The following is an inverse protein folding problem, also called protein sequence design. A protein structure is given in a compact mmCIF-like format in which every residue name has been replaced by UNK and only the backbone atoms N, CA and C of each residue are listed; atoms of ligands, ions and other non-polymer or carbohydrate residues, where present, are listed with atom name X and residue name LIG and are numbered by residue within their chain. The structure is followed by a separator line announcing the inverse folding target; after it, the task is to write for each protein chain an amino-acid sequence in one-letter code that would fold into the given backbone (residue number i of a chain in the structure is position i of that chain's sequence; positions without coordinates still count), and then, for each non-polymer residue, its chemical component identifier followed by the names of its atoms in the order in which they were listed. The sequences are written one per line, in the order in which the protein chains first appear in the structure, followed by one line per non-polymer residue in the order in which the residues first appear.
data_IF_718884203804
#
_entry.id   IF_718884203804
#
_cell.length_a   1.000
_cell.length_b   1.000
_cell.length_c   1.000
_cell.angle_alpha   90.00
_cell.angle_beta   90.00
_cell.angle_gamma   90.00
#
_symmetry.space_group_name_H-M   'P 1'
#
loop_
_entity.id
_entity.type
_entity.pdbx_description
1 polymer ?
#
# COMPACT_ATOMS: atom_id res chain seq x y z
N UNK A 1 5.61 -33.96 2.63
CA UNK A 1 5.47 -32.97 3.29
C UNK A 1 4.26 -31.85 2.57
N UNK A 2 3.43 -31.46 2.84
CA UNK A 2 2.46 -30.83 2.12
C UNK A 2 3.42 -29.56 1.77
N UNK A 3 3.00 -29.54 0.17
CA UNK A 3 3.60 -27.74 -0.45
C UNK A 3 2.85 -26.42 -0.06
N UNK A 4 3.71 -25.91 0.04
CA UNK A 4 3.47 -24.38 0.78
C UNK A 4 4.00 -23.27 -0.21
N UNK A 5 2.36 -22.53 -0.89
CA UNK A 5 2.76 -21.01 -1.72
C UNK A 5 2.60 -20.38 -0.80
N UNK A 6 4.44 -18.85 -0.85
CA UNK A 6 5.11 -18.44 0.41
C UNK A 6 4.72 -16.80 -0.36
N UNK A 7 4.22 -15.78 -0.16
CA UNK A 7 4.70 -14.33 -0.57
C UNK A 7 5.16 -13.79 1.03
N UNK A 8 6.28 -13.34 0.97
CA UNK A 8 7.11 -12.47 1.99
C UNK A 8 7.58 -10.85 1.05
N UNK A 9 7.36 -10.12 1.70
CA UNK A 9 7.57 -8.50 1.70
C UNK A 9 8.03 -7.76 2.92
N UNK A 10 8.49 -6.56 2.45
CA UNK A 10 8.83 -5.59 3.54
C UNK A 10 8.59 -4.01 3.05
N UNK A 11 7.78 -3.29 3.52
CA UNK A 11 7.34 -2.01 3.67
C UNK A 11 8.36 -1.01 3.99
N UNK A 12 8.52 -0.06 3.17
CA UNK A 12 9.38 1.14 3.85
C UNK A 12 9.00 2.25 3.49
N UNK A 13 7.89 2.59 4.42
CA UNK A 13 7.12 3.50 4.72
C UNK A 13 7.93 4.80 4.80
N UNK A 14 7.38 6.07 5.04
CA UNK A 14 8.60 7.41 5.03
C UNK A 14 8.68 7.12 6.81
N UNK A 15 9.62 7.99 7.29
CA UNK A 15 10.00 8.09 8.61
C UNK A 15 8.57 8.84 9.19
N UNK A 16 8.63 8.39 10.28
CA UNK A 16 6.92 9.34 11.16
C UNK A 16 6.29 9.12 10.63
N UNK A 17 6.03 7.92 9.75
CA UNK A 17 4.62 7.61 8.89
C UNK A 17 3.18 6.74 10.08
N UNK A 18 2.77 7.36 10.70
CA UNK A 18 1.79 6.85 11.81
C UNK A 18 1.08 5.87 11.34
N UNK A 19 1.45 4.93 12.14
CA UNK A 19 0.98 3.67 11.85
C UNK A 19 0.11 2.56 12.94
N UNK A 20 -1.35 2.87 12.11
CA UNK A 20 -2.53 2.05 12.70
C UNK A 20 -1.86 0.86 13.42
N UNK A 21 -2.17 0.80 14.64
CA UNK A 21 -1.64 -0.70 15.65
C UNK A 21 -1.39 -1.79 14.73
N UNK A 22 -2.66 -2.06 13.85
CA UNK A 22 -2.95 -3.19 13.35
C UNK A 22 -1.83 -3.13 12.04
N UNK A 23 -1.20 -2.45 11.52
CA UNK A 23 -0.56 -2.28 9.92
C UNK A 23 0.82 -2.60 10.63
N UNK A 24 1.42 -3.50 9.92
CA UNK A 24 2.50 -3.98 9.93
C UNK A 24 3.52 -3.93 8.93
N UNK A 25 4.31 -3.43 8.60
CA UNK A 25 5.21 -3.05 7.61
C UNK A 25 5.90 -4.43 6.99
N UNK A 26 6.31 -5.92 8.01
CA UNK A 26 6.62 -6.69 7.44
C UNK A 26 5.55 -8.00 7.41
N UNK A 27 5.56 -8.95 5.78
CA UNK A 27 4.19 -9.26 5.73
C UNK A 27 4.90 -10.85 5.38
N UNK A 28 4.03 -11.94 5.81
CA UNK A 28 4.66 -12.69 5.70
C UNK A 28 3.13 -13.38 5.47
N UNK A 29 2.51 -13.65 4.10
CA UNK A 29 1.51 -14.92 3.50
C UNK A 29 2.15 -16.11 3.35
N UNK A 30 1.00 -17.17 3.45
CA UNK A 30 1.49 -18.47 3.53
C UNK A 30 0.55 -19.69 3.40
N UNK A 31 0.10 -19.79 2.45
CA UNK A 31 -0.63 -20.77 2.07
C UNK A 31 -0.66 -22.46 2.01
N UNK A 32 -1.07 -23.17 2.85
CA UNK A 32 -0.72 -24.44 2.53
C UNK A 32 -1.55 -25.12 1.14
N UNK A 33 -1.12 -26.04 0.49
CA UNK A 33 -1.53 -26.70 -0.48
C UNK A 33 -1.91 -28.28 -0.38
N UNK A 34 -2.68 -29.00 -1.17
CA UNK A 34 -2.84 -29.94 -0.81
C UNK A 34 -1.96 -31.23 -1.58
N UNK A 35 -1.65 -32.04 -1.44
CA UNK A 35 -0.59 -32.93 -1.61
C UNK A 35 -0.69 -33.73 -3.22
N UNK A 36 0.16 -33.37 -4.04
CA UNK A 36 -0.36 -33.98 -5.26
C UNK A 36 -0.81 -35.31 -5.60
N UNK A 37 0.17 -36.21 -4.96
CA UNK A 37 -0.10 -37.72 -4.71
C UNK A 37 -1.91 -37.98 -4.09
N UNK A 38 -2.18 -37.19 -3.18
CA UNK A 38 -3.66 -36.80 -1.90
C UNK A 38 -4.96 -36.90 -2.87
N UNK A 39 -5.15 -36.06 -4.30
CA UNK A 39 -5.68 -34.89 -4.95
C UNK A 39 -5.41 -35.43 -6.36
N UNK A 40 -4.88 -35.83 -6.83
CA UNK A 40 -3.93 -35.74 -8.44
C UNK A 40 -3.65 -34.54 -8.68
N UNK A 41 -2.72 -34.28 -10.15
CA UNK A 41 -2.22 -33.40 -10.68
C UNK A 41 -3.59 -32.02 -10.40
N UNK A 42 -4.45 -32.24 -12.07
CA UNK A 42 -5.54 -31.76 -12.04
C UNK A 42 -6.56 -30.66 -10.61
N UNK A 43 -6.38 -31.29 -9.95
CA UNK A 43 -6.98 -30.68 -9.11
C UNK A 43 -6.01 -29.66 -7.97
N UNK A 44 -4.51 -30.40 -7.92
CA UNK A 44 -3.86 -29.92 -7.39
C UNK A 44 -3.57 -28.69 -7.88
N UNK A 45 -3.26 -28.22 -9.07
CA UNK A 45 -3.31 -27.11 -10.00
C UNK A 45 -4.44 -26.08 -10.24
N UNK A 46 -5.89 -26.73 -9.94
CA UNK A 46 -6.91 -26.27 -9.60
C UNK A 46 -6.85 -25.32 -8.28
N UNK A 47 -6.26 -26.24 -7.18
CA UNK A 47 -6.23 -25.66 -5.82
C UNK A 47 -4.73 -24.46 -5.87
N UNK A 48 -4.18 -25.33 -6.47
CA UNK A 48 -2.96 -23.74 -6.75
C UNK A 48 -3.21 -22.32 -7.40
N UNK A 49 -3.99 -22.51 -8.10
CA UNK A 49 -4.54 -21.20 -8.98
C UNK A 49 -5.63 -20.78 -8.05
N UNK A 50 -6.51 -21.21 -7.22
CA UNK A 50 -7.20 -20.88 -5.99
C UNK A 50 -6.35 -20.16 -5.56
N UNK A 51 -5.29 -20.63 -4.32
CA UNK A 51 -4.65 -19.79 -3.47
C UNK A 51 -3.64 -18.72 -4.36
N UNK A 52 -2.91 -18.68 -5.54
CA UNK A 52 -2.64 -17.57 -5.73
C UNK A 52 -3.73 -16.30 -5.96
N UNK A 53 -4.42 -16.47 -6.68
CA UNK A 53 -6.04 -15.51 -6.49
C UNK A 53 -6.19 -14.69 -5.32
N UNK A 54 -6.14 -15.92 -4.05
CA UNK A 54 -6.37 -15.59 -2.80
C UNK A 54 -5.22 -14.64 -1.94
N UNK A 55 -3.93 -15.33 -2.53
CA UNK A 55 -2.93 -14.66 -1.88
C UNK A 55 -2.82 -12.96 -2.38
N UNK A 56 -2.82 -13.11 -4.27
CA UNK A 56 -2.75 -11.87 -5.17
C UNK A 56 -3.63 -10.58 -4.33
N UNK A 57 -5.25 -11.01 -4.24
CA UNK A 57 -6.43 -10.70 -3.12
C UNK A 57 -5.78 -9.53 -2.20
N UNK A 58 -4.96 -10.58 -0.90
CA UNK A 58 -5.29 -10.23 0.48
C UNK A 58 -3.70 -9.47 0.32
N UNK A 59 -2.94 -9.62 -0.78
CA UNK A 59 -1.92 -8.53 -0.71
C UNK A 59 -2.47 -6.78 -1.29
N UNK A 60 -3.19 -7.37 -1.75
CA UNK A 60 -3.74 -6.13 -3.03
C UNK A 60 -4.53 -4.96 -2.11
N UNK A 61 -5.37 -5.22 -1.12
CA UNK A 61 -6.10 -5.16 -0.03
C UNK A 61 -4.95 -4.69 0.78
N UNK A 62 -4.13 -5.20 1.93
CA UNK A 62 -3.35 -4.62 2.41
C UNK A 62 -2.54 -3.30 1.80
N UNK A 63 -1.84 -3.64 0.27
CA UNK A 63 -1.38 -2.66 -0.09
C UNK A 63 -2.10 -0.92 -0.20
N UNK A 64 -3.36 -1.84 -0.66
CA UNK A 64 -3.82 -0.55 -1.23
C UNK A 64 -4.53 0.49 0.78
N UNK A 65 -4.52 -0.67 1.81
CA UNK A 65 -4.65 0.17 3.13
C UNK A 65 -3.41 0.63 3.42
N UNK A 66 -1.85 0.30 2.86
CA UNK A 66 -0.69 1.32 2.92
C UNK A 66 -0.50 2.29 2.14
N UNK A 67 -1.03 2.12 1.47
CA UNK A 67 -1.29 3.57 -0.27
C UNK A 67 -2.33 4.59 0.64
N UNK A 68 -3.06 3.89 1.41
CA UNK A 68 -4.22 5.09 1.79
C UNK A 68 -3.95 5.69 2.93
N UNK A 69 -3.31 4.99 3.94
CA UNK A 69 -2.26 5.56 5.27
C UNK A 69 -1.04 6.77 4.58
N UNK A 70 -0.09 6.28 3.58
CA UNK A 70 0.98 6.94 3.34
C UNK A 70 0.25 8.26 2.54
N UNK A 71 -0.86 7.85 1.73
CA UNK A 71 -1.54 8.92 0.64
C UNK A 71 -1.98 10.24 1.39
N UNK A 72 -3.19 9.72 2.78
CA UNK A 72 -3.53 10.76 3.40
C UNK A 72 -2.90 11.77 4.51
N UNK A 73 -1.37 10.97 4.06
CA UNK A 73 -0.46 12.46 5.16
C UNK A 73 0.21 12.83 4.02
N UNK A 74 0.70 12.89 2.92
CA UNK A 74 1.04 13.29 1.70
C UNK A 74 -0.02 14.67 1.72
N UNK A 75 -1.41 14.47 1.62
CA UNK A 75 -2.27 15.47 1.48
C UNK A 75 -2.77 16.65 2.53
N UNK A 76 -2.09 16.03 3.83
CA UNK A 76 -1.96 16.80 4.92
C UNK A 76 -1.32 17.62 5.25
N UNK A 77 0.16 16.46 4.58
CA UNK A 77 1.25 18.10 4.59
C UNK A 77 1.29 19.08 3.49
N UNK A 78 0.69 18.61 2.64
CA UNK A 78 0.39 20.30 1.68
C UNK A 78 -0.74 21.14 2.78
N UNK A 79 -1.85 20.26 3.12
CA UNK A 79 -2.59 21.12 3.76
C UNK A 79 -2.44 21.96 5.40
N UNK A 80 -1.17 21.82 5.67
CA UNK A 80 -0.44 22.40 6.89
C UNK A 80 0.41 23.62 6.39
N UNK A 81 0.88 23.85 5.31
CA UNK A 81 1.27 25.16 4.81
C UNK A 81 0.15 26.26 4.80
N UNK A 82 0.30 27.20 5.96
CA UNK A 82 -0.67 27.90 6.09
C UNK A 82 -0.51 28.90 5.08
N UNK A 83 -1.53 28.79 3.85
CA UNK A 83 -2.15 30.41 3.13
C UNK A 83 -2.03 31.17 4.09
N UNK A 84 -0.71 31.88 3.65
CA UNK A 84 -0.60 33.33 4.59
C UNK A 84 -1.53 34.20 3.78
N UNK A 85 -2.83 34.70 3.79
CA UNK A 85 -3.83 34.97 3.70
C UNK A 85 -3.23 36.62 2.89
N UNK A 86 -3.39 36.46 1.56
CA UNK A 86 -3.79 37.28 0.90
C UNK A 86 -4.92 38.45 1.48
N UNK A 87 -4.63 39.33 2.30
CA UNK A 87 -5.03 40.95 2.71
C UNK A 87 -4.40 41.89 3.40
N UNK A 88 -3.36 42.19 2.60
CA UNK A 88 -2.81 44.01 3.35
C UNK A 88 -2.46 44.44 1.60
N UNK A 89 -3.19 46.09 1.48
CA UNK A 89 -3.37 46.32 0.23
C UNK A 89 -2.09 47.47 0.04
N UNK A 90 -1.81 47.33 -1.44
CA UNK A 90 -1.02 48.88 -1.49
C UNK A 90 0.63 49.04 -1.44
N UNK A 91 1.18 48.42 -2.68
CA UNK A 91 1.89 49.59 -3.49
C UNK A 91 1.88 49.59 -5.07
N UNK A 92 2.07 50.17 -5.74
CA UNK A 92 2.11 50.36 -7.20
C UNK A 92 2.93 50.76 -7.85
N UNK A 93 3.28 50.38 -9.08
CA UNK A 93 4.19 51.49 -10.01
C UNK A 93 5.58 50.77 -9.73
N UNK A 94 6.35 50.34 -10.80
CA UNK A 94 6.25 50.95 -12.64
C UNK A 94 7.60 49.51 -13.25
N UNK A 95 7.27 49.16 -14.48
CA UNK A 95 8.19 48.55 -15.13
C UNK A 95 7.78 48.89 -16.66
N UNK A 96 8.74 49.99 -16.96
CA UNK A 96 9.14 49.78 -18.58
C UNK A 96 8.06 50.07 -19.61
N UNK A 97 7.84 50.81 -20.48
CA UNK A 97 7.69 50.68 -21.87
C UNK A 97 6.57 50.12 -23.19
N UNK A 98 5.54 50.90 -23.22
CA UNK A 98 5.52 51.10 -24.87
C UNK A 98 4.44 52.25 -25.21
#
# INVERSE_FOLDING_TARGET
MAPILSVAYKLNPPPETPLPADLQSNHNLQTTLPDPASVGQKSYYEELRKAVLQTKSELGESLTVWRDVVGKREDNKEAEVPKKSEDDEEDEEEDAEA
#
